data_IF_462859314403
#
_entry.id   IF_462859314403
#
_cell.length_a   1.000
_cell.length_b   1.000
_cell.length_c   1.000
_cell.angle_alpha   90.00
_cell.angle_beta   90.00
_cell.angle_gamma   90.00
#
_symmetry.space_group_name_H-M   'P 1'
#
loop_
_entity.id
_entity.type
_entity.pdbx_description
1 polymer ?
#
# COMPACT_ATOMS: atom_id res chain seq x y z
N UNK A 1 15.99 -44.02 13.56
CA UNK A 1 14.68 -44.30 13.75
C UNK A 1 13.83 -43.79 14.05
N UNK A 2 12.79 -43.27 13.89
CA UNK A 2 11.16 -42.75 14.43
C UNK A 2 10.81 -41.81 13.08
N UNK A 3 10.53 -42.46 11.63
CA UNK A 3 9.55 -42.03 11.12
C UNK A 3 8.55 -42.04 11.28
N UNK A 4 8.24 -40.75 11.63
CA UNK A 4 6.61 -40.32 12.00
C UNK A 4 5.78 -40.34 10.54
N UNK A 5 5.10 -41.63 10.36
CA UNK A 5 4.33 -41.82 9.23
C UNK A 5 3.50 -41.05 9.42
N UNK A 6 3.15 -39.64 8.52
CA UNK A 6 1.76 -39.08 8.47
C UNK A 6 1.42 -39.49 7.22
N UNK A 7 -0.04 -40.70 7.13
CA UNK A 7 -0.55 -41.02 6.70
C UNK A 7 -1.49 -39.77 5.95
N UNK A 8 -0.80 -39.24 4.56
CA UNK A 8 -1.26 -37.86 4.45
C UNK A 8 -2.89 -38.55 3.75
N UNK A 9 -4.07 -37.92 4.11
CA UNK A 9 -5.22 -37.56 3.81
C UNK A 9 -5.18 -36.59 2.43
N UNK A 10 -5.17 -37.07 1.08
CA UNK A 10 -4.93 -36.26 0.35
C UNK A 10 -6.21 -35.32 -0.22
N UNK A 11 -5.82 -34.34 0.43
CA UNK A 11 -6.77 -33.20 0.00
C UNK A 11 -6.60 -32.71 -1.84
N UNK A 12 -7.45 -32.02 -2.18
CA UNK A 12 -8.00 -31.46 -3.23
C UNK A 12 -6.28 -30.30 -3.88
N UNK A 13 -6.36 -29.79 -3.13
CA UNK A 13 -5.01 -28.49 -2.92
C UNK A 13 -3.70 -29.07 -3.11
N UNK A 14 -3.71 -30.15 -2.47
CA UNK A 14 -2.36 -30.73 -2.54
C UNK A 14 -1.74 -31.77 -3.45
N UNK A 15 -3.24 -32.70 -4.72
CA UNK A 15 -3.43 -33.39 -5.60
C UNK A 15 -2.91 -32.90 -6.64
N UNK A 16 -3.58 -31.32 -6.72
CA UNK A 16 -3.01 -30.18 -7.78
C UNK A 16 -1.59 -30.04 -7.93
N UNK A 17 -1.49 -29.58 -6.70
CA UNK A 17 0.28 -29.15 -6.63
C UNK A 17 1.21 -29.92 -6.84
N UNK A 18 1.23 -31.30 -6.12
CA UNK A 18 2.18 -32.54 -6.55
C UNK A 18 1.98 -32.61 -8.18
N UNK A 19 1.35 -32.73 -9.20
CA UNK A 19 1.11 -32.42 -10.57
C UNK A 19 1.87 -31.47 -11.29
N UNK A 20 2.10 -30.64 -10.57
CA UNK A 20 2.54 -28.94 -11.20
C UNK A 20 4.25 -29.30 -11.12
N UNK A 21 4.88 -30.14 -10.11
CA UNK A 21 6.14 -29.52 -9.78
C UNK A 21 6.89 -30.87 -9.82
N UNK A 22 8.07 -31.32 -10.98
CA UNK A 22 8.76 -32.15 -10.79
C UNK A 22 9.98 -32.09 -10.52
N UNK A 23 10.32 -31.45 -9.73
CA UNK A 23 12.27 -30.51 -9.49
C UNK A 23 12.87 -30.20 -8.31
N UNK A 24 11.82 -29.53 -7.62
CA UNK A 24 12.64 -29.87 -6.19
C UNK A 24 12.07 -30.71 -5.08
N UNK A 25 12.79 -31.40 -4.51
CA UNK A 25 12.13 -32.21 -3.12
C UNK A 25 11.61 -31.31 -1.81
N UNK A 26 12.24 -30.46 -1.88
CA UNK A 26 12.62 -29.38 -1.13
C UNK A 26 11.33 -28.48 -0.32
N UNK A 27 11.02 -27.84 -1.84
CA UNK A 27 9.99 -26.94 -2.38
C UNK A 27 8.80 -28.00 -1.74
N UNK A 28 8.12 -29.21 -2.41
CA UNK A 28 7.22 -30.26 -2.59
C UNK A 28 6.92 -30.57 -1.24
N UNK A 29 8.12 -30.58 0.17
CA UNK A 29 8.08 -30.67 1.34
C UNK A 29 7.42 -29.81 2.27
N UNK A 30 8.17 -28.43 1.63
CA UNK A 30 7.74 -27.24 2.37
C UNK A 30 5.96 -26.43 1.92
N UNK A 31 5.87 -26.87 0.83
CA UNK A 31 4.38 -26.64 0.14
C UNK A 31 3.64 -27.97 0.86
N UNK A 32 4.03 -29.56 1.13
CA UNK A 32 3.05 -30.13 2.15
C UNK A 32 2.97 -29.67 3.33
N UNK A 33 3.76 -29.14 4.23
CA UNK A 33 3.83 -28.42 5.33
C UNK A 33 2.68 -27.12 5.40
N UNK A 34 2.59 -26.59 4.13
CA UNK A 34 2.11 -24.77 4.47
C UNK A 34 1.18 -24.91 4.06
N UNK A 35 0.43 -26.56 3.44
CA UNK A 35 -1.17 -26.70 3.10
C UNK A 35 -1.28 -27.90 4.16
N UNK A 36 -0.85 -28.13 5.52
CA UNK A 36 -0.92 -28.62 5.92
C UNK A 36 -1.38 -28.40 7.29
N UNK A 37 -0.63 -27.04 7.16
CA UNK A 37 -1.28 -26.12 8.38
C UNK A 37 -1.78 -25.25 8.11
N UNK A 38 -2.36 -25.39 6.59
CA UNK A 38 -3.84 -24.28 6.23
C UNK A 38 -5.51 -25.11 6.59
N UNK A 39 -5.09 -26.29 6.52
CA UNK A 39 -5.94 -27.63 6.43
C UNK A 39 -5.86 -27.59 7.77
N UNK A 40 -5.43 -27.17 8.94
CA UNK A 40 -5.90 -27.64 10.16
C UNK A 40 -6.62 -26.53 10.79
N UNK A 41 -7.47 -27.39 11.63
CA UNK A 41 -8.36 -26.42 12.06
C UNK A 41 -7.83 -26.36 13.94
N UNK A 42 -7.58 -26.99 14.68
CA UNK A 42 -7.00 -27.11 15.56
C UNK A 42 -5.50 -26.36 16.09
N UNK A 43 -4.97 -25.50 15.93
CA UNK A 43 -3.82 -25.07 16.44
C UNK A 43 -3.58 -24.46 18.25
N UNK A 44 -2.65 -25.51 18.88
CA UNK A 44 -2.22 -25.04 20.16
C UNK A 44 -2.15 -23.46 20.36
N UNK A 45 -2.38 -23.02 21.32
CA UNK A 45 -2.34 -21.81 21.79
C UNK A 45 -0.76 -21.70 21.77
N UNK A 46 -0.26 -20.64 20.73
CA UNK A 46 0.89 -19.82 20.81
C UNK A 46 1.25 -18.75 21.40
N UNK A 47 2.84 -18.97 22.16
CA UNK A 47 3.17 -17.87 23.24
C UNK A 47 4.43 -17.54 22.92
N UNK A 48 4.38 -16.42 22.02
CA UNK A 48 6.37 -16.00 21.38
C UNK A 48 6.39 -14.93 22.79
N UNK A 49 7.72 -15.90 22.82
CA UNK A 49 8.19 -15.70 24.29
C UNK A 49 8.06 -14.33 25.26
N UNK A 50 8.49 -13.22 24.18
CA UNK A 50 8.62 -11.61 24.68
C UNK A 50 7.30 -10.67 24.35
N UNK A 51 6.11 -11.64 23.94
CA UNK A 51 5.04 -10.55 23.67
C UNK A 51 4.24 -10.65 25.09
N UNK A 52 3.96 -9.19 24.87
CA UNK A 52 2.82 -8.76 25.54
C UNK A 52 1.25 -8.74 25.24
N UNK A 53 1.54 -8.66 23.60
CA UNK A 53 0.09 -8.89 23.02
C UNK A 53 -0.88 -10.39 22.91
N UNK A 54 -1.65 -10.49 23.50
CA UNK A 54 -2.27 -11.73 22.91
C UNK A 54 -2.59 -11.41 21.91
N UNK A 55 -2.34 -12.89 20.93
CA UNK A 55 -2.53 -13.29 19.73
C UNK A 55 -4.32 -13.35 19.03
N UNK A 56 -4.72 -13.27 18.49
CA UNK A 56 -6.31 -13.20 18.13
C UNK A 56 -6.31 -14.40 17.45
N UNK A 57 -7.28 -15.70 17.27
CA UNK A 57 -7.40 -16.80 16.74
C UNK A 57 -7.46 -16.69 15.35
N UNK A 58 -7.70 -15.93 14.57
CA UNK A 58 -7.55 -15.83 13.29
C UNK A 58 -5.87 -15.71 12.90
N UNK A 59 -4.90 -14.93 13.49
CA UNK A 59 -3.95 -14.76 13.51
C UNK A 59 -2.77 -15.79 13.85
N UNK A 60 -3.26 -16.96 14.74
CA UNK A 60 -2.44 -18.10 15.22
C UNK A 60 -1.90 -18.75 14.20
N UNK A 61 -2.88 -19.09 13.19
CA UNK A 61 -2.50 -19.83 11.81
C UNK A 61 -1.41 -19.20 10.91
N UNK A 62 -1.62 -17.57 10.39
CA UNK A 62 -0.30 -17.40 9.80
C UNK A 62 0.57 -17.41 10.79
N UNK A 63 0.82 -16.93 11.81
CA UNK A 63 2.43 -17.11 13.03
C UNK A 63 2.54 -18.59 12.45
N UNK A 64 2.05 -19.49 12.45
CA UNK A 64 2.88 -20.85 12.35
C UNK A 64 3.60 -21.08 11.10
N UNK A 65 2.31 -20.51 10.19
CA UNK A 65 2.26 -20.79 8.64
C UNK A 65 3.89 -19.77 8.40
N UNK A 66 4.07 -18.97 8.98
CA UNK A 66 5.48 -17.94 8.94
C UNK A 66 6.65 -18.94 9.19
N UNK A 67 6.15 -19.66 10.51
CA UNK A 67 7.39 -20.12 11.61
C UNK A 67 8.18 -21.86 10.93
N UNK A 68 7.07 -22.04 10.24
CA UNK A 68 7.33 -23.26 9.77
C UNK A 68 8.11 -23.35 8.43
N UNK A 69 7.49 -22.30 7.76
CA UNK A 69 8.00 -22.32 6.48
C UNK A 69 9.37 -21.61 6.24
N UNK A 70 9.44 -20.73 7.36
CA UNK A 70 10.84 -19.36 7.21
C UNK A 70 10.41 -18.64 5.38
N UNK A 71 9.27 -18.67 4.71
CA UNK A 71 9.43 -18.08 3.75
C UNK A 71 7.75 -18.36 3.41
N UNK A 72 7.01 -17.09 3.37
CA UNK A 72 5.11 -16.80 3.60
C UNK A 72 5.39 -16.21 2.50
N UNK A 73 3.92 -15.60 2.34
CA UNK A 73 2.99 -14.16 1.98
C UNK A 73 2.27 -14.48 2.84
N UNK A 74 1.73 -12.98 3.35
CA UNK A 74 0.53 -12.59 3.70
C UNK A 74 0.19 -11.75 3.34
N UNK A 75 -0.77 -12.69 3.02
CA UNK A 75 -1.94 -11.30 1.60
C UNK A 75 -3.14 -11.03 2.50
N UNK A 76 -3.53 -10.90 3.78
CA UNK A 76 -4.63 -10.23 4.89
C UNK A 76 -4.64 -9.34 4.47
N UNK A 77 -6.03 -9.17 4.60
CA UNK A 77 -6.44 -6.92 4.36
C UNK A 77 -6.19 -6.37 5.41
N UNK A 78 -6.10 -4.71 4.85
CA UNK A 78 -5.47 -4.13 6.08
C UNK A 78 -6.12 -4.39 7.16
N UNK A 79 -5.73 -4.05 8.47
CA UNK A 79 -6.52 -3.76 9.68
C UNK A 79 -6.39 -5.43 10.23
N UNK A 80 -5.60 -6.35 9.37
CA UNK A 80 -5.94 -7.94 10.04
C UNK A 80 -4.63 -8.20 11.28
N UNK A 81 -3.97 -7.24 11.73
CA UNK A 81 -2.41 -7.56 12.29
C UNK A 81 -1.45 -8.31 11.40
N UNK A 82 -1.17 -7.97 10.31
CA UNK A 82 -0.01 -8.30 9.51
C UNK A 82 1.00 -8.11 10.50
N UNK A 83 1.66 -6.61 11.21
CA UNK A 83 2.92 -6.45 11.96
C UNK A 83 2.67 -7.41 12.57
N UNK A 84 1.47 -7.39 13.63
CA UNK A 84 1.83 -8.51 14.77
C UNK A 84 2.19 -9.84 14.44
N UNK A 85 1.41 -10.09 13.64
CA UNK A 85 1.92 -11.77 12.80
C UNK A 85 3.45 -11.90 12.68
N UNK A 86 3.79 -10.91 11.63
CA UNK A 86 5.68 -11.16 11.65
C UNK A 86 6.39 -10.92 12.60
N UNK A 87 5.80 -9.82 13.88
CA UNK A 87 6.69 -9.89 15.01
C UNK A 87 7.19 -10.85 15.88
N UNK A 88 5.34 -11.49 15.64
CA UNK A 88 4.75 -13.28 16.85
C UNK A 88 6.08 -14.27 16.40
N UNK A 89 6.01 -14.38 14.80
CA UNK A 89 6.94 -15.41 13.85
C UNK A 89 7.80 -15.09 14.27
N UNK A 90 8.84 -13.82 14.12
CA UNK A 90 9.82 -13.43 14.44
C UNK A 90 10.36 -13.87 15.94
N UNK A 91 10.32 -13.67 16.78
CA UNK A 91 10.33 -13.48 18.53
C UNK A 91 10.50 -15.37 18.44
N UNK A 92 9.56 -15.70 18.06
CA UNK A 92 9.48 -17.37 18.03
C UNK A 92 10.66 -18.22 17.27
N UNK A 93 10.92 -17.99 16.37
CA UNK A 93 12.36 -18.03 15.50
C UNK A 93 13.65 -17.44 15.90
N UNK A 94 13.94 -16.55 16.82
CA UNK A 94 14.35 -15.82 17.17
C UNK A 94 15.20 -17.29 18.70
N UNK A 95 13.97 -16.91 18.83
CA UNK A 95 14.32 -18.30 20.57
C UNK A 95 14.78 -19.09 20.14
N UNK A 96 14.16 -19.80 18.99
CA UNK A 96 14.43 -21.11 18.41
C UNK A 96 15.78 -21.33 18.16
N UNK A 97 16.81 -19.75 17.83
CA UNK A 97 17.97 -19.91 16.97
C UNK A 97 18.00 -19.77 15.66
N UNK A 98 16.81 -19.78 15.11
CA UNK A 98 16.79 -19.88 13.53
C UNK A 98 16.92 -18.23 13.29
N UNK A 99 16.66 -17.13 13.62
CA UNK A 99 16.83 -15.91 13.51
C UNK A 99 17.53 -14.80 14.58
N UNK A 100 18.92 -14.25 14.85
CA UNK A 100 18.55 -13.22 15.04
C UNK A 100 18.46 -12.13 14.85
N UNK A 101 17.73 -11.54 13.57
CA UNK A 101 17.49 -10.07 13.38
C UNK A 101 16.51 -9.98 12.61
N UNK A 102 15.76 -8.90 11.98
CA UNK A 102 14.56 -8.30 11.68
C UNK A 102 15.27 -7.65 10.55
N UNK A 103 14.69 -7.24 9.13
CA UNK A 103 14.92 -6.58 8.12
C UNK A 103 13.53 -6.18 7.99
N UNK A 104 13.43 -4.90 7.74
CA UNK A 104 11.86 -4.65 7.31
C UNK A 104 11.89 -3.27 6.30
N UNK A 105 11.80 -3.90 4.81
CA UNK A 105 11.77 -2.88 3.89
C UNK A 105 10.05 -2.52 3.29
N UNK A 106 9.85 -1.41 3.41
CA UNK A 106 8.67 -0.60 3.02
C UNK A 106 8.08 0.76 2.75
N UNK A 107 7.10 1.04 2.40
CA UNK A 107 6.90 2.36 2.45
C UNK A 107 7.05 3.38 3.52
N UNK A 108 8.16 4.36 3.09
CA UNK A 108 8.42 5.99 4.14
C UNK A 108 7.28 5.71 5.33
N UNK A 109 6.00 5.53 4.92
CA UNK A 109 4.74 5.76 5.93
C UNK A 109 4.69 4.59 6.74
N UNK A 110 5.47 3.47 6.48
CA UNK A 110 5.09 2.17 7.29
C UNK A 110 5.98 1.82 8.55
N UNK A 111 7.03 2.80 8.31
CA UNK A 111 7.99 2.54 9.29
C UNK A 111 8.13 3.00 10.88
N UNK A 112 7.27 4.02 10.51
CA UNK A 112 6.76 4.72 12.14
C UNK A 112 5.74 3.37 12.68
N UNK A 113 4.87 3.07 11.87
CA UNK A 113 3.53 1.94 12.40
C UNK A 113 4.39 1.08 12.93
N UNK A 114 5.63 0.79 12.77
CA UNK A 114 6.09 -0.67 13.02
C UNK A 114 6.98 -0.47 14.14
N UNK A 115 7.83 1.14 14.66
CA UNK A 115 8.25 1.12 15.53
C UNK A 115 7.14 1.14 16.46
N UNK A 116 5.61 1.59 16.77
CA UNK A 116 4.76 1.66 17.45
C UNK A 116 4.51 0.46 17.48
N UNK A 117 4.02 -0.35 16.91
CA UNK A 117 3.98 -1.65 17.08
C UNK A 117 4.53 -2.77 17.91
N UNK A 118 6.85 -2.57 17.97
CA UNK A 118 7.03 -3.14 18.20
C UNK A 118 7.52 -3.07 19.81
N UNK A 119 6.28 -1.30 20.24
CA UNK A 119 6.62 -1.08 21.63
C UNK A 119 5.23 -1.95 22.42
N UNK A 120 3.96 -1.81 21.39
CA UNK A 120 2.69 -2.43 21.63
C UNK A 120 2.91 -4.46 21.79
N UNK A 121 3.55 -4.67 20.78
CA UNK A 121 3.74 -6.29 20.66
C UNK A 121 4.35 -7.00 22.29
N UNK A 122 5.36 -6.13 21.91
CA UNK A 122 6.19 -6.64 23.46
C UNK A 122 6.70 -6.23 24.57
N UNK A 123 7.13 -6.81 25.50
CA UNK A 123 7.04 -6.63 27.05
C UNK A 123 8.65 -6.39 26.88
N UNK A 124 8.95 -6.28 28.38
CA UNK A 124 10.43 -5.53 28.80
C UNK A 124 11.41 -6.59 28.69
N UNK A 125 12.63 -7.33 28.71
CA UNK A 125 13.40 -5.66 27.12
C UNK A 125 12.25 -5.90 26.10
N UNK A 126 11.94 -4.55 25.64
CA UNK A 126 11.35 -4.46 24.22
C UNK A 126 12.90 -4.16 23.12
N UNK A 127 12.53 -5.30 22.22
CA UNK A 127 13.69 -4.93 20.68
C UNK A 127 13.91 -3.85 20.28
N UNK A 128 15.44 -3.60 20.35
CA UNK A 128 15.94 -2.13 19.71
C UNK A 128 15.43 -2.18 18.36
N UNK A 129 15.04 -0.78 18.16
CA UNK A 129 14.81 -0.97 16.43
C UNK A 129 15.37 0.23 15.99
N UNK A 130 15.98 0.18 14.44
CA UNK A 130 16.64 1.49 14.36
C UNK A 130 15.89 1.70 12.94
N UNK A 131 15.99 2.89 12.26
CA UNK A 131 16.13 3.12 11.09
C UNK A 131 17.21 3.12 10.50
N UNK A 132 17.28 2.75 8.84
CA UNK A 132 18.34 2.60 7.74
C UNK A 132 18.16 3.76 7.32
N UNK A 133 18.15 4.91 7.45
CA UNK A 133 17.66 6.15 6.71
C UNK A 133 19.07 7.64 6.96
N UNK A 134 18.35 8.23 6.16
CA UNK A 134 19.07 9.79 6.56
C UNK A 134 20.67 9.81 5.63
N UNK A 135 21.73 10.44 6.26
CA UNK A 135 22.99 11.01 6.02
C UNK A 135 23.57 9.00 5.34
N UNK A 136 24.32 9.11 4.29
CA UNK A 136 24.95 8.04 4.20
C UNK A 136 26.58 7.50 5.10
N UNK A 137 27.23 8.72 5.82
CA UNK A 137 28.06 7.65 7.05
C UNK A 137 27.27 7.44 8.12
N UNK A 138 25.78 7.42 8.75
CA UNK A 138 24.55 7.20 9.60
C UNK A 138 24.51 5.67 9.10
N UNK A 139 23.91 5.74 7.91
CA UNK A 139 23.62 4.16 7.23
C UNK A 139 25.19 3.37 7.43
N UNK A 140 26.27 4.02 6.71
CA UNK A 140 27.05 2.96 6.97
C UNK A 140 27.48 2.56 8.09
N UNK A 141 27.53 3.15 9.29
CA UNK A 141 28.15 2.72 10.35
C UNK A 141 27.04 1.97 11.18
N UNK A 142 25.86 2.26 10.79
CA UNK A 142 24.59 1.10 11.19
C UNK A 142 24.79 -0.17 10.79
N UNK A 143 25.36 -0.43 9.23
CA UNK A 143 25.26 -1.55 8.97
C UNK A 143 26.48 -2.27 8.78
N UNK A 144 27.76 -1.35 8.96
CA UNK A 144 29.32 -1.71 9.14
C UNK A 144 29.55 -1.88 10.77
N UNK A 145 29.33 -1.00 11.25
CA UNK A 145 30.13 -0.60 12.97
C UNK A 145 28.92 -2.51 13.77
N UNK A 146 29.74 -3.32 14.19
CA UNK A 146 29.30 -4.34 15.01
C UNK A 146 28.54 -3.84 16.37
N UNK A 147 29.49 -3.01 17.37
CA UNK A 147 29.02 -2.73 18.21
C UNK A 147 27.66 -2.07 18.00
N UNK A 148 27.30 -1.37 17.05
CA UNK A 148 26.50 -0.63 17.04
C UNK A 148 25.08 -1.20 16.37
N UNK A 149 25.17 -1.87 15.22
CA UNK A 149 25.18 -2.90 14.87
C UNK A 149 24.31 -4.45 15.81
N UNK A 150 24.80 -4.64 17.02
CA UNK A 150 24.68 -5.81 17.68
C UNK A 150 24.03 -5.27 18.73
N UNK A 151 23.43 -4.26 19.18
CA UNK A 151 22.51 -3.57 19.84
C UNK A 151 21.38 -3.38 19.60
N UNK A 152 21.01 -3.30 18.39
CA UNK A 152 19.82 -3.51 17.76
C UNK A 152 18.99 -4.92 17.44
N UNK A 153 17.71 -5.37 17.58
CA UNK A 153 17.32 -6.75 16.45
C UNK A 153 15.98 -6.01 15.32
N UNK A 154 15.76 -4.88 15.74
CA UNK A 154 15.17 -4.52 14.45
C UNK A 154 15.54 -3.54 13.34
N UNK A 155 15.92 -3.61 12.26
CA UNK A 155 16.13 -2.73 11.29
C UNK A 155 15.15 -2.69 10.38
N UNK A 156 14.67 -0.87 10.06
CA UNK A 156 13.86 -0.46 9.58
C UNK A 156 13.79 0.62 7.97
N UNK A 157 13.75 0.16 7.12
CA UNK A 157 14.30 0.64 5.73
C UNK A 157 13.38 1.26 4.89
N UNK A 158 13.50 2.26 3.84
CA UNK A 158 12.70 2.14 2.85
C UNK A 158 13.20 1.37 1.46
N UNK A 159 11.94 1.19 0.60
CA UNK A 159 12.28 0.76 -1.01
C UNK A 159 13.36 1.21 -1.53
N UNK A 160 13.31 2.70 -1.47
CA UNK A 160 14.53 3.45 -2.02
C UNK A 160 15.90 3.26 -1.21
N UNK A 161 15.81 3.31 -0.16
CA UNK A 161 17.03 3.19 0.84
C UNK A 161 17.86 2.20 0.43
N UNK A 162 16.91 1.20 0.54
CA UNK A 162 17.63 -0.59 -0.04
C UNK A 162 18.04 -0.76 -1.35
N UNK A 163 17.37 0.27 -2.27
CA UNK A 163 17.45 0.17 -3.89
C UNK A 163 19.42 0.61 -3.86
N UNK A 164 19.52 1.90 -3.04
CA UNK A 164 20.58 2.57 -2.89
C UNK A 164 21.55 1.86 -2.35
N UNK A 165 21.41 1.56 -1.20
CA UNK A 165 22.69 0.95 -0.54
C UNK A 165 22.31 -0.67 -0.49
N UNK A 166 22.28 -1.08 -1.72
CA UNK A 166 21.94 -2.48 -1.98
C UNK A 166 23.04 -3.55 -1.23
N UNK A 167 24.62 -3.32 -1.62
CA UNK A 167 25.55 -4.18 -1.44
C UNK A 167 25.91 -3.53 0.65
N UNK A 168 25.22 -2.68 1.15
CA UNK A 168 25.14 -2.38 2.30
C UNK A 168 24.42 -2.77 3.52
N UNK A 169 23.22 -3.43 2.95
CA UNK A 169 22.43 -4.41 3.38
C UNK A 169 23.10 -5.71 2.48
N UNK A 170 23.91 -6.28 1.84
CA UNK A 170 24.24 -7.41 1.36
C UNK A 170 24.91 -7.93 2.54
N UNK A 171 26.26 -6.83 3.04
CA UNK A 171 26.83 -7.25 4.18
C UNK A 171 27.06 -7.44 5.70
N UNK A 172 25.44 -6.43 5.84
CA UNK A 172 24.53 -6.72 7.02
C UNK A 172 23.80 -8.05 6.97
N UNK A 173 23.53 -8.47 6.28
CA UNK A 173 22.80 -9.56 5.97
C UNK A 173 23.27 -10.93 5.89
N UNK A 174 24.91 -11.07 5.41
CA UNK A 174 25.68 -11.90 5.91
C UNK A 174 26.65 -12.33 7.11
N UNK A 175 25.90 -10.92 8.21
CA UNK A 175 26.37 -11.28 9.38
C UNK A 175 26.10 -12.15 10.35
N UNK A 176 24.25 -12.22 10.05
CA UNK A 176 23.38 -12.55 10.86
C UNK A 176 22.55 -13.48 10.55
N UNK A 177 22.21 -14.46 11.02
CA UNK A 177 20.60 -14.84 10.47
C UNK A 177 19.60 -13.97 10.26
N UNK A 178 19.25 -13.52 9.33
CA UNK A 178 18.16 -11.91 9.11
C UNK A 178 16.82 -12.70 8.92
N UNK A 179 15.98 -12.61 9.18
CA UNK A 179 14.42 -12.74 8.85
C UNK A 179 14.10 -10.82 7.80
N UNK A 180 13.83 -11.15 6.48
CA UNK A 180 13.54 -9.85 5.72
C UNK A 180 12.13 -9.87 5.34
N UNK A 181 11.40 -8.64 5.68
CA UNK A 181 10.08 -8.44 5.76
C UNK A 181 9.53 -7.56 4.05
N UNK A 182 9.38 -7.51 3.05
CA UNK A 182 8.65 -6.88 2.50
C UNK A 182 7.22 -6.38 3.13
N UNK A 183 7.51 -5.05 3.08
CA UNK A 183 6.12 -4.31 3.73
C UNK A 183 5.25 -3.67 2.59
N UNK A 184 3.69 -3.56 2.09
CA UNK A 184 3.19 -3.45 0.74
C UNK A 184 4.36 -3.83 -0.46
N UNK A 185 4.54 -4.90 -0.46
CA UNK A 185 5.39 -5.91 -1.31
C UNK A 185 5.07 -5.83 -2.78
N UNK A 186 3.36 -5.30 -2.89
CA UNK A 186 2.91 -4.87 -4.58
C UNK A 186 3.95 -3.26 -4.56
N UNK A 187 4.66 -2.87 -4.09
CA UNK A 187 6.22 -2.12 -4.22
C UNK A 187 6.66 -2.53 -5.25
N UNK A 188 7.20 -3.36 -5.34
CA UNK A 188 8.27 -4.07 -6.41
C UNK A 188 7.47 -4.90 -7.37
N UNK A 189 6.11 -4.62 -7.61
CA UNK A 189 5.07 -5.36 -8.73
C UNK A 189 5.69 -5.56 -10.14
N UNK A 190 6.59 -4.38 -10.78
CA UNK A 190 7.11 -4.25 -11.86
C UNK A 190 8.51 -5.07 -11.98
N UNK A 191 8.39 -6.30 -13.22
CA UNK A 191 9.54 -7.24 -13.38
C UNK A 191 10.73 -6.55 -13.62
N UNK A 192 10.80 -5.26 -14.53
CA UNK A 192 12.03 -4.45 -15.04
C UNK A 192 12.21 -3.70 -13.91
N UNK A 193 11.53 -3.77 -13.07
CA UNK A 193 11.77 -2.13 -12.00
C UNK A 193 12.89 -1.98 -11.79
N UNK A 194 13.47 -0.86 -11.63
CA UNK A 194 14.89 -1.05 -10.58
C UNK A 194 15.07 -1.03 -9.33
N UNK A 195 13.81 -0.88 -8.55
CA UNK A 195 13.26 -1.49 -7.48
C UNK A 195 13.40 -2.73 -7.14
N UNK A 196 12.53 -3.71 -8.00
CA UNK A 196 12.13 -5.23 -7.82
C UNK A 196 13.95 -5.74 -8.05
N UNK A 197 14.51 -5.28 -9.06
CA UNK A 197 15.94 -6.07 -9.42
C UNK A 197 17.10 -5.69 -8.06
N UNK A 198 16.99 -4.67 -7.42
CA UNK A 198 17.67 -4.61 -6.38
C UNK A 198 17.26 -5.54 -5.11
N UNK A 199 15.85 -5.40 -4.98
CA UNK A 199 15.11 -5.77 -3.90
C UNK A 199 15.22 -8.00 -3.87
N UNK A 200 15.35 -8.14 -5.38
CA UNK A 200 15.62 -9.78 -5.52
C UNK A 200 17.40 -9.80 -5.14
N UNK A 201 18.19 -8.97 -5.46
CA UNK A 201 19.66 -9.09 -4.98
C UNK A 201 18.94 -9.74 -3.39
N UNK A 202 18.57 -9.23 -2.43
CA UNK A 202 18.92 -9.47 -1.38
C UNK A 202 18.34 -10.81 -0.79
N UNK A 203 17.89 -11.60 -1.89
CA UNK A 203 17.06 -13.13 -1.41
C UNK A 203 17.69 -14.33 -1.00
N UNK A 204 19.02 -14.51 -1.89
CA UNK A 204 19.67 -15.06 -1.26
C UNK A 204 20.58 -15.21 0.20
N UNK A 205 20.95 -14.27 0.50
CA UNK A 205 21.24 -13.62 1.99
C UNK A 205 20.16 -13.83 3.03
N UNK A 206 18.95 -13.86 3.05
CA UNK A 206 18.03 -14.07 3.76
C UNK A 206 17.63 -15.47 4.45
N UNK A 207 17.73 -15.74 5.87
CA UNK A 207 17.67 -16.90 6.46
C UNK A 207 15.92 -17.20 6.45
N UNK A 208 15.30 -16.16 6.44
CA UNK A 208 13.78 -16.29 6.38
C UNK A 208 13.40 -14.65 5.74
N UNK A 209 11.76 -14.89 4.65
CA UNK A 209 11.61 -13.74 4.19
C UNK A 209 10.43 -13.92 4.16
N UNK A 210 9.36 -12.71 4.29
CA UNK A 210 8.12 -12.68 4.43
C UNK A 210 7.79 -11.12 3.60
N UNK A 211 6.73 -11.73 2.53
CA UNK A 211 6.07 -10.56 1.95
C UNK A 211 4.59 -10.28 2.43
N UNK A 212 4.22 -8.69 2.61
CA UNK A 212 2.93 -7.57 3.40
C UNK A 212 2.33 -7.30 2.25
N UNK A 213 1.00 -7.60 1.47
CA UNK A 213 0.37 -6.61 1.01
C UNK A 213 -1.51 -7.15 1.24
N UNK A 214 -1.93 -6.06 1.16
CA UNK A 214 -3.41 -6.45 1.21
C UNK A 214 -4.04 -7.05 -0.45
N UNK A 215 -2.74 -6.21 -1.58
CA UNK A 215 -2.89 -6.18 -2.97
C UNK A 215 -2.29 -6.94 -3.49
N UNK A 216 -1.94 -8.22 -3.67
CA UNK A 216 -0.51 -8.91 -4.19
C UNK A 216 -0.42 -8.92 -5.73
N UNK A 217 -1.42 -8.36 -6.25
CA UNK A 217 -2.30 -8.64 -7.69
C UNK A 217 -3.05 -7.24 -8.30
N UNK A 218 -2.17 -6.25 -7.95
CA UNK A 218 -3.20 -4.82 -8.06
C UNK A 218 -3.80 -4.53 -9.52
N UNK A 219 -2.90 -5.14 -10.62
CA UNK A 219 -3.45 -4.90 -11.87
C UNK A 219 -3.50 -6.37 -13.38
N UNK A 220 -2.26 -7.46 -12.75
CA UNK A 220 -2.22 -8.23 -13.36
C UNK A 220 -1.68 -9.00 -13.45
N UNK A 221 -1.33 -10.85 -13.38
CA UNK A 221 -0.76 -11.61 -13.11
C UNK A 221 0.82 -11.16 -13.21
N UNK A 222 1.45 -10.52 -13.87
CA UNK A 222 2.85 -9.74 -13.67
C UNK A 222 2.86 -9.44 -12.62
N UNK A 223 2.19 -9.08 -11.66
CA UNK A 223 2.49 -8.06 -10.44
C UNK A 223 3.14 -9.00 -9.71
N UNK A 224 2.53 -9.97 -9.27
CA UNK A 224 3.00 -11.70 -8.46
C UNK A 224 4.58 -12.01 -8.56
N UNK A 225 4.93 -11.88 -9.62
CA UNK A 225 6.17 -12.54 -10.18
C UNK A 225 7.56 -11.71 -9.38
N UNK A 226 7.85 -10.97 -9.15
CA UNK A 226 9.01 -10.19 -7.97
C UNK A 226 8.95 -10.90 -6.71
N UNK A 227 7.67 -10.64 -6.22
CA UNK A 227 6.96 -11.03 -5.11
C UNK A 227 7.46 -12.46 -5.00
N UNK A 228 6.96 -13.14 -5.04
CA UNK A 228 7.18 -14.71 -5.27
C UNK A 228 8.90 -14.94 -5.54
N UNK A 229 9.39 -14.54 -6.68
CA UNK A 229 10.51 -14.97 -6.98
C UNK A 229 11.76 -14.43 -5.94
N UNK A 230 11.27 -12.95 -4.79
CA UNK A 230 11.96 -13.03 -3.78
C UNK A 230 11.42 -13.84 -2.88
N UNK A 231 10.81 -14.95 -2.36
CA UNK A 231 10.37 -16.06 -1.27
C UNK A 231 11.17 -17.29 -1.99
N UNK A 232 11.01 -16.97 -3.21
CA UNK A 232 12.15 -18.52 -4.08
C UNK A 232 12.68 -17.92 -5.41
N UNK A 233 13.90 -17.39 -5.34
CA UNK A 233 14.59 -17.55 -6.67
C UNK A 233 14.61 -17.93 -7.72
N UNK A 234 14.09 -18.04 -8.70
CA UNK A 234 13.83 -19.26 -9.60
C UNK A 234 13.34 -20.52 -9.49
N UNK A 235 12.64 -20.52 -8.39
CA UNK A 235 12.63 -22.12 -8.33
C UNK A 235 11.16 -22.49 -8.15
N UNK A 236 10.21 -21.11 -7.85
CA UNK A 236 8.55 -21.62 -8.29
C UNK A 236 8.01 -21.17 -9.44
N UNK A 237 8.71 -19.70 -10.01
CA UNK A 237 7.61 -19.10 -11.11
C UNK A 237 8.73 -19.35 -12.11
N UNK A 238 10.08 -19.85 -12.14
CA UNK A 238 11.22 -19.96 -13.15
C UNK A 238 11.51 -19.08 -13.46
N UNK A 239 12.19 -18.30 -14.71
CA UNK A 239 12.97 -17.59 -14.61
C UNK A 239 12.04 -16.20 -15.77
N UNK A 240 12.91 -14.80 -15.90
CA UNK A 240 11.85 -14.01 -15.93
C UNK A 240 11.66 -14.18 -17.30
N UNK A 241 11.98 -14.37 -18.24
CA UNK A 241 11.96 -14.20 -19.38
C UNK A 241 10.29 -15.26 -19.74
N UNK A 242 11.02 -16.43 -19.33
CA UNK A 242 10.20 -17.97 -19.55
C UNK A 242 8.65 -17.21 -18.80
N UNK A 243 8.44 -16.76 -17.38
CA UNK A 243 7.38 -16.40 -17.30
C UNK A 243 6.50 -15.17 -17.78
N UNK A 244 7.58 -14.41 -18.04
CA UNK A 244 6.74 -13.32 -19.46
C UNK A 244 6.01 -13.76 -20.91
N UNK A 245 6.85 -14.96 -20.74
CA UNK A 245 6.23 -15.85 -22.34
C UNK A 245 5.37 -16.57 -22.20
N UNK A 246 4.84 -17.16 -20.70
CA UNK A 246 4.35 -18.31 -20.53
C UNK A 246 2.60 -17.78 -20.18
N UNK A 247 2.66 -16.13 -19.83
CA UNK A 247 1.46 -14.93 -18.83
C UNK A 247 1.02 -14.73 -20.49
N UNK A 248 2.00 -14.56 -21.38
CA UNK A 248 1.30 -13.67 -23.05
C UNK A 248 0.26 -13.63 -23.44
N UNK A 249 -0.08 -15.57 -23.42
CA UNK A 249 -1.45 -15.88 -23.82
C UNK A 249 -2.44 -15.53 -23.25
N UNK A 250 -2.63 -15.02 -21.80
CA UNK A 250 -3.58 -14.57 -21.24
C UNK A 250 -4.76 -15.92 -20.78
N UNK A 251 -4.10 -16.99 -21.06
CA UNK A 251 -4.87 -18.51 -20.60
C UNK A 251 -5.28 -18.46 -18.96
N UNK A 252 -6.40 -18.61 -18.90
CA UNK A 252 -7.06 -18.67 -17.23
C UNK A 252 -6.03 -19.75 -16.86
N UNK A 253 -6.04 -20.91 -17.32
CA UNK A 253 -5.65 -22.04 -17.03
C UNK A 253 -4.00 -21.90 -16.63
N UNK A 254 -3.42 -20.76 -17.20
CA UNK A 254 -2.05 -20.57 -16.64
C UNK A 254 -2.12 -19.84 -15.45
N UNK A 255 -3.19 -18.77 -14.81
CA UNK A 255 -3.13 -18.00 -13.71
C UNK A 255 -4.17 -19.19 -12.53
N UNK A 256 -4.57 -20.12 -12.68
CA UNK A 256 -4.72 -21.21 -12.06
C UNK A 256 -3.74 -22.07 -11.85
N UNK A 257 -2.51 -22.03 -12.28
CA UNK A 257 -1.18 -22.89 -12.80
C UNK A 257 -0.67 -22.25 -11.62
N UNK A 258 -0.23 -20.86 -11.39
CA UNK A 258 0.23 -20.04 -10.76
C UNK A 258 -0.31 -20.12 -9.23
N UNK A 259 -1.33 -19.69 -9.15
CA UNK A 259 -2.32 -19.53 -8.10
C UNK A 259 -1.99 -21.42 -7.64
N UNK A 260 -2.05 -22.22 -7.84
CA UNK A 260 -1.83 -23.24 -7.44
C UNK A 260 -0.48 -23.25 -6.78
N UNK A 261 0.76 -23.31 -7.78
CA UNK A 261 1.77 -23.00 -7.45
C UNK A 261 1.91 -22.30 -5.97
N UNK A 262 1.35 -21.31 -5.88
CA UNK A 262 1.60 -20.16 -4.70
C UNK A 262 0.87 -20.32 -3.60
N UNK A 263 -0.19 -20.86 -4.05
CA UNK A 263 -1.55 -21.49 -2.76
C UNK A 263 -0.17 -21.74 -1.39
N UNK A 264 0.25 -22.62 -1.08
CA UNK A 264 0.92 -23.82 0.07
C UNK A 264 1.68 -22.29 0.91
N UNK A 265 2.45 -21.29 0.10
CA UNK A 265 3.23 -20.49 0.73
C UNK A 265 2.47 -19.35 0.64
N UNK A 266 1.24 -18.66 1.26
CA UNK A 266 0.46 -17.46 1.28
C UNK A 266 -0.60 -17.77 2.25
N UNK A 267 -0.58 -17.25 3.60
CA UNK A 267 -1.89 -16.82 3.87
C UNK A 267 -3.15 -15.66 3.46
N UNK A 268 -4.06 -15.74 3.43
CA UNK A 268 -5.18 -14.61 3.64
C UNK A 268 -6.33 -14.67 4.64
N UNK A 269 -6.21 -13.80 6.02
CA UNK A 269 -7.24 -12.76 6.40
C UNK A 269 -8.21 -12.29 5.26
N UNK A 270 -9.52 -12.77 5.55
CA UNK A 270 -11.01 -11.59 5.27
C UNK A 270 -11.30 -11.08 6.26
N UNK A 271 -12.00 -10.12 5.40
CA UNK A 271 -12.48 -9.13 6.60
C UNK A 271 -13.95 -9.60 7.38
N UNK A 272 -14.64 -10.91 6.86
CA UNK A 272 -14.92 -11.69 7.37
C UNK A 272 -14.76 -12.70 8.62
N UNK A 273 -13.78 -12.89 8.72
CA UNK A 273 -12.71 -13.84 9.64
C UNK A 273 -12.54 -12.84 10.74
N UNK A 274 -12.23 -11.60 10.58
CA UNK A 274 -12.17 -10.91 12.16
C UNK A 274 -13.57 -10.47 12.66
N UNK A 275 -14.39 -10.62 12.25
CA UNK A 275 -15.94 -10.65 13.14
C UNK A 275 -15.87 -9.09 13.34
N UNK A 276 -16.39 -7.90 12.65
CA UNK A 276 -16.26 -6.59 12.30
C UNK A 276 -17.40 -6.12 12.09
N UNK A 277 -18.05 -4.83 12.47
CA UNK A 277 -19.37 -4.59 12.36
C UNK A 277 -19.54 -4.17 10.78
N UNK A 278 -20.12 -4.52 9.96
CA UNK A 278 -20.31 -3.87 8.32
C UNK A 278 -20.38 -1.77 8.79
N UNK A 279 -19.30 -1.78 7.82
CA UNK A 279 -19.50 0.02 7.82
C UNK A 279 -20.88 -0.05 6.87
N UNK A 280 -21.67 1.27 7.70
CA UNK A 280 -22.81 2.07 7.07
C UNK A 280 -22.47 2.69 5.82
N UNK A 281 -22.65 2.45 4.75
CA UNK A 281 -22.34 3.27 3.19
C UNK A 281 -23.73 4.06 3.17
N UNK A 282 -23.42 5.35 2.86
CA UNK A 282 -24.47 5.75 2.67
C UNK A 282 -23.88 7.34 1.25
N UNK A 283 -24.68 6.81 0.14
CA UNK A 283 -23.97 7.69 -0.83
C UNK A 283 -24.80 8.92 -1.05
N UNK A 284 -24.27 10.33 -0.85
CA UNK A 284 -24.86 10.99 -0.99
C UNK A 284 -24.67 12.26 -2.35
N UNK A 285 -25.94 12.64 -2.97
CA UNK A 285 -25.88 12.97 -4.41
C UNK A 285 -26.17 14.65 -3.91
N UNK A 286 -24.93 15.01 -4.68
CA UNK A 286 -25.13 16.66 -4.24
C UNK A 286 -25.24 17.13 -5.67
N UNK A 287 -26.01 18.19 -6.35
CA UNK A 287 -26.09 18.69 -7.30
C UNK A 287 -25.69 20.31 -7.65
N UNK A 288 -25.03 20.04 -8.68
CA UNK A 288 -24.09 20.96 -8.90
C UNK A 288 -24.81 22.57 -8.57
N UNK A 289 -23.93 23.24 -8.92
CA UNK A 289 -24.38 25.12 -8.30
C UNK A 289 -24.67 25.03 -10.13
N UNK A 290 -25.54 26.46 -10.16
CA UNK A 290 -25.71 27.08 -11.95
C UNK A 290 -24.21 27.21 -12.37
N UNK A 291 -23.41 27.75 -11.68
CA UNK A 291 -22.30 28.13 -12.33
C UNK A 291 -21.55 26.79 -12.77
N UNK A 292 -21.28 25.73 -11.92
CA UNK A 292 -20.85 24.77 -12.16
C UNK A 292 -21.30 23.57 -13.13
N UNK A 293 -22.74 23.59 -13.24
CA UNK A 293 -23.20 23.33 -14.35
C UNK A 293 -23.30 23.76 -15.71
N UNK A 294 -23.30 25.02 -15.72
CA UNK A 294 -22.70 25.82 -17.20
C UNK A 294 -20.87 25.95 -17.32
N UNK A 295 -20.21 25.73 -16.34
CA UNK A 295 -18.72 25.33 -17.07
C UNK A 295 -18.24 23.94 -17.34
N UNK A 296 -18.78 23.14 -16.46
CA UNK A 296 -18.63 21.74 -16.82
C UNK A 296 -19.76 21.04 -18.18
N UNK A 297 -20.68 21.68 -18.74
CA UNK A 297 -21.44 21.69 -20.03
C UNK A 297 -19.87 22.48 -20.94
N UNK A 298 -19.77 23.35 -21.13
CA UNK A 298 -18.44 24.16 -21.81
C UNK A 298 -17.15 23.37 -21.97
N UNK A 299 -16.86 22.79 -20.78
CA UNK A 299 -16.05 22.21 -20.84
C UNK A 299 -15.49 20.84 -21.51
N UNK A 300 -16.69 20.18 -20.88
CA UNK A 300 -17.23 18.68 -21.78
C UNK A 300 -17.20 18.79 -23.26
N UNK A 301 -17.92 19.55 -23.70
CA UNK A 301 -18.00 20.29 -25.01
C UNK A 301 -16.90 20.47 -25.95
N UNK A 302 -16.28 21.63 -25.42
CA UNK A 302 -14.50 21.67 -25.82
C UNK A 302 -14.05 20.67 -26.22
N UNK A 303 -13.70 19.88 -25.10
CA UNK A 303 -12.79 18.56 -25.04
C UNK A 303 -13.32 17.33 -26.17
N UNK A 304 -14.09 17.29 -25.73
CA UNK A 304 -15.12 16.47 -27.32
C UNK A 304 -14.71 16.67 -27.94
N UNK A 305 -14.96 17.81 -28.46
CA UNK A 305 -14.60 18.64 -30.17
C UNK A 305 -13.15 18.28 -30.30
N UNK A 306 -12.21 18.72 -29.62
CA UNK A 306 -10.55 18.19 -29.38
C UNK A 306 -10.50 16.86 -29.67
N UNK A 307 -11.09 15.91 -28.84
CA UNK A 307 -11.25 14.23 -29.19
C UNK A 307 -11.27 14.03 -30.62
N UNK A 308 -12.44 14.36 -31.02
CA UNK A 308 -13.22 13.73 -32.37
C UNK A 308 -12.33 14.48 -33.29
N UNK A 309 -12.10 15.57 -33.35
CA UNK A 309 -10.97 16.15 -34.48
C UNK A 309 -9.37 15.33 -34.44
N UNK A 310 -9.07 14.85 -33.22
CA UNK A 310 -8.01 14.14 -32.98
C UNK A 310 -8.40 12.90 -33.30
N UNK A 311 -9.19 11.94 -33.29
CA UNK A 311 -9.08 10.89 -33.60
C UNK A 311 -8.91 10.28 -35.02
N UNK A 312 -8.86 11.99 -35.66
CA UNK A 312 -8.33 11.57 -37.20
C UNK A 312 -7.03 11.73 -37.74
N UNK A 313 -6.10 12.20 -35.95
CA UNK A 313 -4.45 11.75 -36.26
C UNK A 313 -4.56 10.85 -35.50
N UNK A 314 -3.04 10.19 -36.21
CA UNK A 314 -2.75 8.80 -35.69
C UNK A 314 -1.62 8.76 -34.53
N UNK A 315 -2.13 9.97 -33.28
CA UNK A 315 -1.49 9.61 -32.12
C UNK A 315 -1.99 9.32 -31.28
N UNK A 316 -1.90 8.18 -30.72
CA UNK A 316 -3.21 7.67 -29.35
C UNK A 316 -2.50 8.17 -28.26
N UNK A 317 -1.22 8.68 -28.29
CA UNK A 317 -0.69 8.70 -27.24
C UNK A 317 -0.91 9.94 -26.81
N UNK A 318 -1.05 11.55 -27.62
CA UNK A 318 -1.71 12.58 -27.60
C UNK A 318 -3.15 12.95 -27.19
N UNK A 319 -4.30 11.82 -27.26
CA UNK A 319 -5.38 11.53 -27.70
C UNK A 319 -5.65 11.12 -26.16
N UNK A 320 -5.07 10.47 -25.73
CA UNK A 320 -4.99 9.78 -24.51
C UNK A 320 -4.83 11.09 -23.33
N UNK A 321 -3.68 11.69 -23.33
CA UNK A 321 -3.48 12.69 -22.63
C UNK A 321 -4.51 13.73 -22.53
N UNK A 322 -5.76 14.11 -23.61
CA UNK A 322 -6.53 15.21 -23.79
C UNK A 322 -7.61 14.55 -22.76
N UNK A 323 -8.09 13.57 -23.16
CA UNK A 323 -9.00 11.86 -22.13
C UNK A 323 -8.30 12.33 -20.65
N UNK A 324 -7.61 12.47 -20.51
CA UNK A 324 -7.11 12.42 -19.18
C UNK A 324 -6.87 13.91 -18.69
N UNK A 325 -6.69 14.82 -19.56
CA UNK A 325 -7.25 16.11 -18.90
C UNK A 325 -8.37 16.34 -18.81
N UNK A 326 -9.52 16.25 -19.64
CA UNK A 326 -10.44 16.43 -19.61
C UNK A 326 -11.29 16.04 -18.07
N UNK A 327 -10.96 14.23 -18.15
CA UNK A 327 -11.56 13.66 -16.59
C UNK A 327 -11.20 14.75 -15.33
N UNK A 328 -9.80 15.04 -15.40
CA UNK A 328 -9.10 16.02 -14.24
C UNK A 328 -10.07 17.22 -14.01
N UNK A 329 -10.24 18.00 -15.17
CA UNK A 329 -11.10 19.25 -14.88
C UNK A 329 -12.51 18.93 -15.06
N UNK A 330 -13.20 18.09 -15.38
CA UNK A 330 -14.67 17.44 -14.73
C UNK A 330 -14.68 17.43 -13.04
N UNK A 331 -13.26 17.28 -12.91
CA UNK A 331 -13.13 16.47 -11.53
C UNK A 331 -13.34 17.87 -10.40
N UNK A 332 -12.31 18.35 -10.97
CA UNK A 332 -12.16 19.99 -10.18
C UNK A 332 -13.54 20.54 -10.43
N UNK A 333 -14.48 21.04 -11.46
CA UNK A 333 -15.31 21.60 -11.56
C UNK A 333 -16.50 21.18 -10.63
N UNK A 334 -16.64 19.96 -10.60
CA UNK A 334 -17.55 19.31 -9.82
C UNK A 334 -17.48 19.18 -8.37
N UNK A 335 -16.11 19.84 -7.92
CA UNK A 335 -15.39 19.29 -6.49
C UNK A 335 -15.11 21.26 -6.14
N UNK A 336 -14.57 21.66 -6.72
CA UNK A 336 -14.56 23.42 -6.36
C UNK A 336 -14.05 23.85 -7.75
N UNK A 337 -14.74 24.68 -8.10
CA UNK A 337 -13.83 26.07 -8.81
C UNK A 337 -12.60 26.44 -8.95
N UNK A 338 -12.46 26.76 -7.29
CA UNK A 338 -11.21 27.40 -7.01
C UNK A 338 -10.17 26.50 -7.47
N UNK A 339 -10.08 25.22 -7.72
CA UNK A 339 -9.31 24.12 -8.59
C UNK A 339 -8.99 24.56 -9.90
N UNK A 340 -9.23 24.92 -10.59
CA UNK A 340 -8.87 25.82 -11.92
C UNK A 340 -8.13 26.97 -12.03
N UNK A 341 -8.12 27.82 -11.36
CA UNK A 341 -6.98 29.09 -11.16
C UNK A 341 -5.65 28.54 -10.84
N UNK A 342 -5.46 27.71 -10.85
CA UNK A 342 -4.38 26.49 -9.77
C UNK A 342 -3.49 26.51 -11.01
N UNK A 343 -2.24 25.97 -11.18
CA UNK A 343 -1.50 24.88 -11.96
C UNK A 343 -1.54 23.71 -11.27
N UNK A 344 -1.78 22.58 -11.66
CA UNK A 344 -1.76 21.25 -10.77
C UNK A 344 -0.28 20.77 -10.85
N UNK A 345 0.38 20.75 -10.65
CA UNK A 345 1.72 19.84 -10.42
C UNK A 345 1.83 18.88 -10.35
N UNK A 346 0.91 17.94 -9.67
CA UNK A 346 0.29 16.65 -9.31
C UNK A 346 -0.17 15.90 -11.09
N UNK A 347 -0.69 16.47 -11.84
CA UNK A 347 -1.82 16.69 -13.06
C UNK A 347 -0.89 16.99 -14.24
N UNK A 348 0.13 17.71 -14.03
CA UNK A 348 0.98 18.65 -14.65
C UNK A 348 0.18 19.29 -16.48
N UNK A 349 -0.63 19.87 -15.18
CA UNK A 349 -1.80 21.10 -16.52
C UNK A 349 -1.28 22.49 -15.61
N UNK A 350 -1.63 23.58 -16.50
CA UNK A 350 -1.57 24.71 -16.35
C UNK A 350 -3.23 25.36 -15.87
N UNK A 351 -2.82 26.06 -15.60
CA UNK A 351 -4.58 26.70 -15.27
C UNK A 351 -5.60 26.78 -16.33
N UNK A 352 -6.27 26.58 -16.42
CA UNK A 352 -7.47 26.39 -17.24
C UNK A 352 -7.61 27.54 -17.92
N UNK A 353 -7.29 28.93 -17.81
CA UNK A 353 -7.02 29.88 -18.79
C UNK A 353 -5.86 30.20 -19.61
N UNK A 354 -4.73 29.56 -19.12
CA UNK A 354 -3.38 29.46 -20.04
C UNK A 354 -3.55 28.69 -20.92
N UNK A 355 -4.33 27.35 -20.84
CA UNK A 355 -4.97 26.40 -21.53
C UNK A 355 -5.41 26.74 -22.81
N UNK A 356 -6.56 27.82 -22.49
CA UNK A 356 -7.38 28.38 -23.19
C UNK A 356 -6.94 29.62 -24.15
N UNK A 357 -5.75 30.49 -24.18
CA UNK A 357 -5.18 31.40 -24.18
C UNK A 357 -3.88 31.34 -25.29
N UNK A 358 -3.95 30.07 -25.65
CA UNK A 358 -2.79 29.64 -27.22
C UNK A 358 -3.13 28.20 -27.69
N UNK A 359 -4.39 27.83 -28.11
CA UNK A 359 -5.15 26.91 -28.88
C UNK A 359 -6.71 27.21 -29.38
N UNK A 360 -7.14 27.77 -30.38
CA UNK A 360 -8.08 28.36 -30.94
C UNK A 360 -7.97 27.55 -32.11
N UNK A 361 -9.16 26.39 -32.28
CA UNK A 361 -9.89 26.08 -33.44
C UNK A 361 -11.11 26.62 -32.95
N UNK A 362 -12.12 26.66 -31.92
CA UNK A 362 -13.00 27.52 -31.95
C UNK A 362 -13.41 28.25 -30.84
N UNK A 363 -12.88 29.52 -30.77
CA UNK A 363 -12.94 31.03 -30.32
C UNK A 363 -14.32 31.25 -29.31
N UNK A 364 -15.39 30.77 -30.27
CA UNK A 364 -16.69 31.12 -29.19
C UNK A 364 -17.13 30.29 -27.88
N UNK A 365 -16.71 28.91 -27.89
CA UNK A 365 -16.92 28.31 -26.86
C UNK A 365 -15.92 28.72 -25.87
N UNK A 366 -14.61 28.78 -26.10
CA UNK A 366 -13.08 29.71 -25.44
C UNK A 366 -13.54 30.95 -24.88
N UNK A 367 -14.20 31.86 -25.20
CA UNK A 367 -14.57 33.02 -25.10
C UNK A 367 -15.67 33.08 -23.86
N UNK A 368 -17.00 32.11 -24.09
CA UNK A 368 -17.76 31.67 -23.00
C UNK A 368 -17.17 31.22 -21.46
N UNK A 369 -16.09 30.15 -21.99
CA UNK A 369 -15.65 29.87 -20.88
C UNK A 369 -14.68 30.35 -19.96
N UNK A 370 -13.36 31.93 -20.89
CA UNK A 370 -12.88 32.24 -20.21
C UNK A 370 -13.71 33.58 -19.64
N UNK A 371 -15.10 33.82 -19.92
CA UNK A 371 -16.10 34.77 -19.67
C UNK A 371 -16.27 34.58 -18.13
N UNK A 372 -16.58 33.08 -18.12
CA UNK A 372 -17.34 32.32 -16.88
C UNK A 372 -16.11 32.21 -15.73
N UNK A 373 -14.45 31.99 -15.96
CA UNK A 373 -13.65 32.24 -15.32
C UNK A 373 -12.67 33.07 -15.31
N UNK A 374 -12.54 34.44 -15.73
CA UNK A 374 -12.60 35.98 -15.03
C UNK A 374 -13.50 36.55 -14.28
N UNK A 375 -14.91 35.98 -14.02
CA UNK A 375 -16.13 36.04 -12.81
C UNK A 375 -15.69 35.43 -11.88
N UNK A 376 -15.04 34.51 -12.14
CA UNK A 376 -14.32 33.45 -10.56
C UNK A 376 -13.47 34.13 -9.37
N UNK A 377 -13.11 35.13 -9.69
CA UNK A 377 -12.57 35.72 -8.72
C UNK A 377 -13.46 36.70 -8.09
N UNK A 378 -14.61 37.35 -8.46
CA UNK A 378 -15.71 37.67 -8.37
C UNK A 378 -16.63 36.63 -7.37
N UNK A 379 -16.64 35.40 -8.21
CA UNK A 379 -17.72 34.97 -7.57
C UNK A 379 -16.96 33.75 -6.45
N UNK A 380 -16.02 33.38 -6.40
CA UNK A 380 -15.02 32.44 -5.00
C UNK A 380 -15.80 33.03 -3.87
N UNK A 381 -16.07 34.86 -3.71
CA UNK A 381 -16.27 35.16 -2.51
C UNK A 381 -17.62 34.71 -2.37
N UNK A 382 -18.59 34.79 -3.02
CA UNK A 382 -19.71 34.65 -3.14
C UNK A 382 -20.49 32.99 -2.94
N UNK A 383 -19.78 31.97 -3.41
CA UNK A 383 -20.14 31.00 -3.97
C UNK A 383 -19.27 29.97 -3.42
N UNK A 384 -19.98 29.12 -2.65
CA UNK A 384 -19.17 27.64 -1.86
C UNK A 384 -19.46 26.77 -2.83
N UNK A 385 -18.83 25.95 -2.89
CA UNK A 385 -19.28 24.02 -3.32
C UNK A 385 -19.84 23.98 -2.56
N UNK A 386 -21.11 23.22 -3.00
CA UNK A 386 -22.24 22.57 -3.15
C UNK A 386 -21.76 21.39 -2.01
N UNK A 387 -20.53 20.59 -2.37
CA UNK A 387 -19.57 19.46 -1.66
C UNK A 387 -19.09 19.41 -0.81
N UNK A 388 -18.44 20.90 -0.45
CA UNK A 388 -17.92 22.07 1.12
C UNK A 388 -19.06 22.08 1.72
N UNK A 389 -20.01 22.10 1.86
CA UNK A 389 -21.42 22.71 2.17
C UNK A 389 -21.71 21.57 2.57
N UNK A 390 -22.31 20.59 2.35
CA UNK A 390 -23.16 19.60 2.20
C UNK A 390 -21.57 19.12 3.29
N UNK A 391 -20.49 18.61 2.80
CA UNK A 391 -19.89 17.93 3.69
C UNK A 391 -19.75 18.73 5.42
N UNK A 392 -19.52 20.42 5.61
CA UNK A 392 -20.31 20.52 6.74
C UNK A 392 -20.87 20.36 7.49
N UNK A 393 -22.25 20.22 6.68
CA UNK A 393 -23.65 19.95 7.33
C UNK A 393 -23.91 18.13 7.73
N UNK A 394 -23.36 17.93 6.90
CA UNK A 394 -22.54 16.25 7.52
C UNK A 394 -22.27 16.15 8.94
N UNK A 395 -21.03 16.91 9.20
CA UNK A 395 -19.60 17.10 10.00
C UNK A 395 -20.70 17.53 11.41
N UNK A 396 -21.84 18.35 10.95
CA UNK A 396 -22.23 18.85 12.28
C UNK A 396 -23.51 17.94 12.80
N UNK A 397 -23.97 17.54 11.50
CA UNK A 397 -25.02 16.60 12.23
C UNK A 397 -24.19 15.14 12.92
N UNK A 398 -22.99 14.52 12.61
CA UNK A 398 -22.51 13.75 13.11
C UNK A 398 -22.12 13.87 14.15
N UNK A 399 -21.83 15.18 14.60
CA UNK A 399 -21.52 15.49 15.95
C UNK A 399 -22.39 15.98 17.27
N UNK A 400 -23.70 15.77 16.69
CA UNK A 400 -24.33 15.48 17.96
C UNK A 400 -24.75 14.56 18.18
N UNK A 401 -24.18 13.57 17.34
CA UNK A 401 -24.73 12.35 17.75
C UNK A 401 -24.05 11.61 18.58
N UNK A 402 -24.45 11.01 19.79
CA UNK A 402 -23.90 10.44 21.42
C UNK A 402 -22.60 9.45 21.03
N UNK A 403 -23.09 8.76 19.37
CA UNK A 403 -21.79 7.33 19.41
C UNK A 403 -20.21 7.98 18.55
N UNK A 404 -20.67 9.30 18.09
CA UNK A 404 -19.30 9.79 17.02
C UNK A 404 -18.21 10.18 18.35
N UNK A 405 -17.03 9.79 17.72
CA UNK A 405 -15.84 9.81 18.84
C UNK A 405 -14.95 10.67 18.01
N UNK A 406 -14.70 10.64 16.80
CA UNK A 406 -14.01 11.05 15.76
C UNK A 406 -14.65 11.60 14.42
N UNK A 407 -14.69 12.42 13.32
CA UNK A 407 -15.03 12.43 12.56
C UNK A 407 -13.37 12.46 10.74
N UNK A 408 -13.66 11.44 10.14
CA UNK A 408 -12.37 11.64 9.03
C UNK A 408 -13.25 12.32 7.83
N UNK A 409 -12.49 13.64 7.54
CA UNK A 409 -12.24 13.90 6.15
C UNK A 409 -11.46 13.35 5.23
N UNK A 410 -12.06 13.18 4.12
CA UNK A 410 -10.61 12.66 3.53
C UNK A 410 -11.16 13.68 1.59
N UNK A 411 -10.03 13.94 0.71
CA UNK A 411 -10.28 14.84 -0.35
C UNK A 411 -8.99 14.34 -1.05
N UNK A 412 -9.40 13.99 -2.66
CA UNK A 412 -8.04 14.03 -3.45
C UNK A 412 -7.45 15.28 -3.61
N UNK A 413 -8.20 16.53 -3.26
CA UNK A 413 -8.06 18.06 -4.02
C UNK A 413 -7.32 18.28 -2.56
N UNK A 414 -6.12 18.84 -2.34
CA UNK A 414 -5.55 19.83 -1.29
C UNK A 414 -6.61 20.65 -0.87
N UNK A 415 -6.63 21.98 -1.67
CA UNK A 415 -7.08 23.68 -1.14
C UNK A 415 -8.68 22.80 -0.89
N UNK A 416 -9.55 21.89 -1.35
CA UNK A 416 -10.27 21.50 -0.52
C UNK A 416 -10.39 21.54 1.10
N UNK A 417 -9.14 20.24 1.17
CA UNK A 417 -9.10 19.95 2.59
C UNK A 417 -8.64 21.43 3.68
N UNK A 418 -7.91 22.30 2.66
CA UNK A 418 -7.04 23.72 3.25
C UNK A 418 -8.63 24.36 3.53
N UNK A 419 -9.33 24.41 2.74
CA UNK A 419 -10.71 25.21 2.87
C UNK A 419 -11.56 24.84 3.73
N UNK A 420 -11.69 23.32 4.28
CA UNK A 420 -12.74 22.96 5.49
C UNK A 420 -12.08 23.15 6.21
N UNK A 421 -10.44 23.19 6.75
CA UNK A 421 -9.23 23.25 7.63
C UNK A 421 -10.08 24.34 8.24
N UNK A 422 -9.27 25.58 7.59
CA UNK A 422 -9.86 26.90 7.63
C UNK A 422 -11.31 27.35 8.56
N UNK A 423 -11.97 26.31 7.84
CA UNK A 423 -13.65 27.15 8.40
C UNK A 423 -13.75 26.08 9.56
N UNK A 424 -13.29 24.62 9.55
CA UNK A 424 -13.20 24.44 11.31
C UNK A 424 -12.52 24.66 12.00
N UNK A 425 -11.06 25.03 11.82
CA UNK A 425 -10.48 25.38 12.62
C UNK A 425 -11.07 26.96 12.94
N UNK A 426 -11.45 27.52 12.24
CA UNK A 426 -12.13 29.05 13.15
C UNK A 426 -13.02 29.05 13.96
N UNK A 427 -14.89 27.78 13.45
CA UNK A 427 -15.53 27.62 14.52
C UNK A 427 -14.81 26.58 15.92
N UNK A 428 -13.77 25.86 16.03
CA UNK A 428 -13.70 24.70 16.76
C UNK A 428 -12.49 25.14 17.44
N UNK A 429 -11.21 25.71 17.02
CA UNK A 429 -10.04 26.42 17.40
C UNK A 429 -9.29 25.32 17.07
N UNK A 430 -7.99 25.50 17.77
CA UNK A 430 -6.50 24.85 17.13
C UNK A 430 -6.53 23.59 17.37
N UNK A 431 -7.32 23.05 18.67
CA UNK A 431 -7.16 21.70 19.76
C UNK A 431 -8.05 20.52 19.17
N UNK A 432 -8.70 21.09 18.09
CA UNK A 432 -9.96 20.03 18.13
C UNK A 432 -10.08 19.56 16.23
N UNK A 433 -9.23 20.16 15.47
CA UNK A 433 -9.31 20.09 13.84
C UNK A 433 -7.64 19.81 13.86
N UNK A 434 -7.78 19.12 12.69
CA UNK A 434 -6.27 18.82 12.44
C UNK A 434 -6.46 18.25 10.80
N UNK A 435 -5.31 19.15 10.39
CA UNK A 435 -4.95 19.04 8.55
C UNK A 435 -3.43 17.71 8.46
N UNK A 436 -4.18 16.81 7.88
CA UNK A 436 -2.57 15.98 6.88
C UNK A 436 -2.59 16.25 5.71
N UNK A 437 -1.81 16.41 5.21
CA UNK A 437 -1.59 16.52 3.70
C UNK A 437 -0.09 16.24 3.57
N UNK A 438 0.42 16.15 1.89
CA UNK A 438 1.74 15.51 1.70
C UNK A 438 2.67 16.37 2.41
N UNK A 439 2.47 17.69 2.63
CA UNK A 439 3.87 18.32 3.44
C UNK A 439 3.90 18.33 4.88
N UNK A 440 2.71 17.83 5.57
CA UNK A 440 2.32 18.00 6.92
C UNK A 440 4.12 16.87 7.44
N UNK A 441 4.70 17.88 8.26
CA UNK A 441 5.74 16.80 8.96
C UNK A 441 5.53 15.44 9.78
N UNK A 442 6.56 14.41 9.43
CA UNK A 442 5.75 13.40 9.96
C UNK A 442 5.70 13.57 11.38
N UNK A 443 6.50 13.92 12.08
CA UNK A 443 6.33 14.19 13.91
C UNK A 443 5.17 14.92 14.04
N UNK A 444 4.77 15.52 13.34
CA UNK A 444 3.56 16.28 13.59
C UNK A 444 2.53 15.67 13.16
N UNK A 445 2.35 14.73 11.88
CA UNK A 445 1.16 13.92 11.83
C UNK A 445 1.20 12.86 12.75
N UNK A 446 2.04 12.50 13.43
CA UNK A 446 2.31 11.56 14.27
C UNK A 446 1.43 11.52 16.02
N UNK A 447 1.92 13.07 16.22
CA UNK A 447 1.21 13.82 17.83
C UNK A 447 -0.32 13.73 17.33
N UNK A 448 -0.86 14.35 16.37
CA UNK A 448 -1.75 14.11 15.90
C UNK A 448 -2.76 12.98 15.87
N UNK A 449 -2.16 12.26 15.59
CA UNK A 449 -2.83 10.59 15.35
C UNK A 449 -3.12 9.87 16.71
N UNK A 450 -1.85 9.66 17.47
CA UNK A 450 -1.60 9.61 19.03
C UNK A 450 -2.37 11.03 19.70
N UNK A 451 -3.27 11.38 19.76
CA UNK A 451 -4.06 12.47 20.39
C UNK A 451 -3.24 13.21 21.36
N UNK A 452 -2.11 13.83 21.05
CA UNK A 452 -0.89 14.35 21.66
C UNK A 452 -1.34 15.70 20.83
N UNK A 453 -1.85 16.44 21.55
CA UNK A 453 -2.58 17.65 21.02
C UNK A 453 -1.26 19.22 22.15
N UNK A 454 0.02 19.35 20.95
CA UNK A 454 1.33 20.13 21.55
C UNK A 454 1.04 21.21 20.42
#
# INVERSE_FOLDING_TARGET
EKQTNYELATTNSLKVFLNTLKTHSDIVNLAIRGISIKENSNFEEIAPPRFKRKLKDYQIMPVLHFKELNYAANFSVPGSGKTTIVLAGYDILKNEGNLDKLLVIGPYSSLMPWEEEIKECFQDPIPKAIRIHGNIGHRQRICIVDEINSKYEIFLTTYETARRDIDLLIQLLQKYKFGVVLDESHKIKNIDGRRSNAILRLSPYCSAKIILTGTPVPNTIHDIYSQITFLFPGALLGDKDRFKYMIRSSNPRIVEDIKSQVYPFFTRISKNQMNLPNPIEINIRVELSPVQKTLYKLVSERWLNIIEMSENLSHFDTLNSYKNCLFIRLRQIASNLNLLMEKSSEYNLESLNDEILGQSENPQTDDQILEVINNLESYSNYECSPKLIKTVELVEDLKEKKNVKKVLIWSEFIVNLETLFKFFKEKYGDNHVFLIIGDTPKSKALDLRNGIYT
#
